data_IF_759608313852
#
_entry.id   IF_759608313852
#
_cell.length_a   1.000
_cell.length_b   1.000
_cell.length_c   1.000
_cell.angle_alpha   90.00
_cell.angle_beta   90.00
_cell.angle_gamma   90.00
#
_symmetry.space_group_name_H-M   'P 1'
#
loop_
_entity.id
_entity.type
_entity.pdbx_description
1 polymer ?
#
# COMPACT_ATOMS: atom_id res chain seq x y z
N UNK A 1 19.16 -5.42 8.53
CA UNK A 1 17.91 -6.43 7.94
C UNK A 1 17.90 -6.85 6.82
N UNK A 2 18.24 -7.94 6.83
CA UNK A 2 18.23 -8.10 5.48
C UNK A 2 16.78 -8.60 4.48
N UNK A 3 15.78 -8.20 4.26
CA UNK A 3 14.49 -8.35 3.58
C UNK A 3 14.59 -8.56 2.23
N UNK A 4 13.81 -9.76 1.63
CA UNK A 4 13.95 -9.64 -0.12
C UNK A 4 14.31 -10.71 -0.08
N UNK A 5 14.25 -12.21 -0.91
CA UNK A 5 14.86 -12.71 -1.33
C UNK A 5 15.77 -12.84 -2.97
N UNK A 6 14.95 -11.92 -3.39
CA UNK A 6 16.22 -11.92 -4.49
C UNK A 6 16.83 -10.38 -4.35
N UNK A 7 18.26 -10.69 -4.90
CA UNK A 7 19.51 -10.13 -5.06
C UNK A 7 19.87 -10.12 -5.94
N UNK A 8 20.65 -8.65 -6.30
CA UNK A 8 21.57 -8.49 -7.55
C UNK A 8 23.17 -7.18 -6.45
N UNK A 9 24.25 -7.97 -7.26
CA UNK A 9 25.56 -7.62 -6.56
C UNK A 9 24.99 -7.78 -4.93
N UNK A 10 24.78 -8.69 -4.62
CA UNK A 10 24.85 -8.98 -2.79
C UNK A 10 23.56 -7.88 -2.14
N UNK A 11 22.88 -6.93 -2.68
CA UNK A 11 22.11 -5.90 -2.37
C UNK A 11 20.44 -6.22 -2.42
N UNK A 12 19.60 -6.12 -1.38
CA UNK A 12 18.24 -6.74 -1.75
C UNK A 12 17.66 -5.50 -2.70
N UNK A 13 16.74 -5.81 -3.79
CA UNK A 13 16.21 -5.29 -4.39
C UNK A 13 14.89 -4.10 -3.83
N UNK A 14 14.61 -4.70 -2.27
CA UNK A 14 12.95 -3.81 -1.26
C UNK A 14 13.95 -2.60 -1.10
N UNK A 15 14.63 -2.57 -0.27
CA UNK A 15 15.34 -1.57 0.61
C UNK A 15 15.56 -0.06 -0.73
N UNK A 16 15.58 -0.41 -1.53
CA UNK A 16 15.62 0.71 -2.62
C UNK A 16 14.13 1.35 -2.80
N UNK A 17 13.48 0.75 -2.65
CA UNK A 17 11.71 0.79 -3.05
C UNK A 17 11.39 1.82 -1.56
N UNK A 18 11.94 1.22 -0.24
CA UNK A 18 11.03 1.71 0.73
C UNK A 18 12.61 3.09 1.12
N UNK A 19 13.41 3.26 0.75
CA UNK A 19 14.46 3.99 1.25
C UNK A 19 14.85 5.29 0.49
N UNK A 20 14.25 5.16 -0.97
CA UNK A 20 14.02 6.30 -1.67
C UNK A 20 14.08 7.65 -1.36
N UNK A 21 14.34 8.96 -2.13
CA UNK A 21 14.96 10.04 -1.46
C UNK A 21 15.06 9.54 -0.13
N UNK A 22 15.63 9.16 0.65
CA UNK A 22 16.26 9.65 2.24
C UNK A 22 17.65 9.37 2.22
N UNK A 23 18.02 10.23 3.45
CA UNK A 23 18.56 10.32 4.15
C UNK A 23 19.01 9.68 5.48
N UNK A 24 20.15 9.10 5.66
CA UNK A 24 20.32 8.04 6.33
C UNK A 24 21.85 8.40 7.74
N UNK A 25 21.41 8.75 9.20
CA UNK A 25 22.09 8.63 9.57
C UNK A 25 22.36 7.37 11.27
N UNK A 26 23.32 7.15 11.74
CA UNK A 26 23.24 6.37 12.79
C UNK A 26 23.11 7.52 13.63
N UNK A 27 22.28 6.14 15.09
CA UNK A 27 22.23 6.78 16.49
C UNK A 27 21.72 6.19 17.46
N UNK A 28 22.44 6.02 18.91
CA UNK A 28 22.08 5.09 19.77
C UNK A 28 21.38 5.50 20.77
N UNK A 29 19.69 5.28 20.85
CA UNK A 29 19.02 5.98 21.55
C UNK A 29 18.88 4.92 22.33
N UNK A 30 19.77 3.81 23.02
CA UNK A 30 19.84 3.87 24.13
C UNK A 30 20.76 4.02 25.24
N UNK A 31 21.47 5.03 24.91
CA UNK A 31 22.57 6.07 25.49
C UNK A 31 21.80 7.45 25.57
N UNK A 32 22.26 8.07 27.15
CA UNK A 32 21.33 9.66 26.79
C UNK A 32 21.98 10.41 25.91
N UNK A 33 23.29 10.37 25.96
CA UNK A 33 23.94 10.96 24.75
C UNK A 33 23.08 11.16 23.44
N UNK A 34 22.59 9.85 22.97
CA UNK A 34 22.33 9.56 21.76
C UNK A 34 20.92 10.28 21.72
N UNK A 35 19.93 10.12 22.96
CA UNK A 35 18.52 10.80 23.08
C UNK A 35 18.92 12.13 23.09
N UNK A 36 19.87 13.08 24.10
CA UNK A 36 20.22 14.78 23.40
C UNK A 36 20.38 14.74 22.32
N UNK A 37 21.24 14.23 21.48
CA UNK A 37 21.25 14.55 19.87
C UNK A 37 19.56 14.21 19.16
N UNK A 38 19.22 13.09 19.41
CA UNK A 38 17.46 12.99 18.93
C UNK A 38 16.70 14.11 18.89
N UNK A 39 16.87 14.48 20.53
CA UNK A 39 16.16 15.63 20.78
C UNK A 39 16.46 17.09 19.98
N UNK A 40 17.88 17.27 19.88
CA UNK A 40 18.66 18.30 18.86
C UNK A 40 18.13 18.21 17.38
N UNK A 41 17.84 16.94 16.67
CA UNK A 41 17.54 16.74 15.69
C UNK A 41 15.78 16.84 15.74
N UNK A 42 15.06 16.47 16.24
CA UNK A 42 13.46 16.92 16.40
C UNK A 42 13.06 18.04 16.29
N UNK A 43 13.68 19.28 17.70
CA UNK A 43 13.33 20.17 17.76
C UNK A 43 13.75 20.91 16.25
N UNK A 44 14.12 20.42 15.23
CA UNK A 44 14.66 21.16 13.92
C UNK A 44 13.54 20.58 12.64
N UNK A 45 12.57 19.50 13.22
CA UNK A 45 11.89 18.55 12.49
C UNK A 45 10.77 18.68 12.46
N UNK A 46 9.62 19.22 11.12
CA UNK A 46 8.17 19.65 11.33
C UNK A 46 7.68 17.94 11.51
N UNK A 47 7.90 16.83 11.43
CA UNK A 47 6.80 15.62 11.33
C UNK A 47 8.35 14.43 11.58
N UNK A 48 7.44 14.00 13.00
CA UNK A 48 8.78 12.36 13.35
C UNK A 48 7.38 11.40 12.54
N UNK A 49 8.46 10.21 12.32
CA UNK A 49 7.71 9.15 12.41
C UNK A 49 8.32 8.08 12.48
N UNK A 50 7.16 7.29 13.50
CA UNK A 50 7.94 6.10 14.52
C UNK A 50 7.27 5.20 14.33
N UNK A 51 7.49 3.72 14.40
CA UNK A 51 6.75 2.12 14.38
C UNK A 51 7.12 1.64 15.52
N UNK A 52 7.96 1.75 16.62
CA UNK A 52 8.25 0.89 17.62
C UNK A 52 6.92 0.57 18.47
N UNK A 53 6.75 -0.16 19.53
CA UNK A 53 6.24 -0.67 20.09
C UNK A 53 5.42 0.29 21.38
N UNK A 54 4.36 0.36 21.82
CA UNK A 54 3.89 1.87 22.65
C UNK A 54 4.70 2.15 23.67
N UNK A 55 5.17 3.20 24.24
CA UNK A 55 5.93 2.97 25.46
C UNK A 55 7.54 3.29 24.97
N UNK A 56 8.25 2.96 23.96
CA UNK A 56 9.38 2.48 23.85
C UNK A 56 9.66 4.07 23.49
N UNK A 57 9.38 4.97 23.35
CA UNK A 57 9.96 6.67 22.83
C UNK A 57 9.75 7.11 24.13
N UNK A 58 8.60 7.18 24.97
CA UNK A 58 8.74 7.47 26.44
C UNK A 58 9.74 7.14 27.52
N UNK A 59 10.23 5.85 27.09
CA UNK A 59 11.16 5.06 28.08
C UNK A 59 12.69 5.81 27.66
N UNK A 60 12.38 6.73 26.69
CA UNK A 60 14.03 7.58 26.39
C UNK A 60 13.86 8.84 26.16
N UNK A 61 12.81 9.38 27.37
CA UNK A 61 12.20 10.65 27.19
C UNK A 61 12.06 11.09 25.68
N UNK A 62 11.74 10.57 24.83
CA UNK A 62 11.02 11.11 23.60
C UNK A 62 10.21 10.84 22.85
N UNK A 63 9.20 11.12 24.22
CA UNK A 63 7.46 10.93 24.25
C UNK A 63 7.27 12.31 23.22
N UNK A 64 5.82 12.39 23.03
CA UNK A 64 5.36 13.66 22.11
C UNK A 64 5.15 14.45 23.10
N UNK A 65 4.92 14.42 24.55
CA UNK A 65 4.87 15.33 26.09
C UNK A 65 5.92 15.78 26.04
N UNK A 66 7.18 15.08 26.10
CA UNK A 66 8.42 15.44 25.98
C UNK A 66 9.25 16.52 24.63
N UNK A 67 8.55 15.86 23.82
CA UNK A 67 9.55 16.50 22.25
C UNK A 67 8.43 17.87 21.75
N UNK A 68 7.25 17.56 22.07
CA UNK A 68 6.17 19.19 22.08
C UNK A 68 6.33 20.08 22.73
N UNK A 69 7.03 19.85 23.93
CA UNK A 69 7.30 20.87 24.94
C UNK A 69 8.72 21.83 23.91
N UNK A 70 9.39 21.13 23.26
CA UNK A 70 10.59 21.63 23.16
C UNK A 70 10.03 22.39 21.75
N UNK A 71 9.14 21.39 20.59
CA UNK A 71 8.62 22.11 19.63
C UNK A 71 7.39 21.80 19.56
N UNK A 72 6.42 22.81 19.97
CA UNK A 72 4.87 22.90 19.92
C UNK A 72 3.99 22.83 18.12
N UNK A 73 4.56 23.04 17.13
CA UNK A 73 4.34 22.74 15.84
C UNK A 73 4.74 21.09 15.93
N UNK A 74 5.76 20.40 16.39
CA UNK A 74 5.56 18.81 15.89
C UNK A 74 4.57 18.05 15.66
N UNK A 75 4.22 17.41 14.57
CA UNK A 75 3.36 16.44 14.11
C UNK A 75 4.00 14.78 14.53
N UNK A 76 3.79 14.14 15.38
CA UNK A 76 4.23 13.05 15.64
C UNK A 76 3.35 11.95 15.32
N UNK A 77 3.73 10.76 13.84
CA UNK A 77 3.06 9.70 13.40
C UNK A 77 3.50 8.36 14.18
N UNK A 78 2.33 7.73 14.70
CA UNK A 78 2.82 6.50 15.42
C UNK A 78 1.89 5.51 14.84
N UNK A 79 2.99 4.38 13.96
CA UNK A 79 2.35 3.13 13.31
C UNK A 79 2.31 2.09 14.55
N UNK A 80 1.37 1.29 14.85
CA UNK A 80 1.59 0.55 15.78
C UNK A 80 0.30 -0.57 15.08
N UNK A 81 0.80 -1.95 16.32
CA UNK A 81 -0.12 -3.35 15.32
C UNK A 81 -2.08 -3.08 15.88
N UNK A 82 -2.08 -2.35 17.13
CA UNK A 82 -3.35 -2.36 17.92
C UNK A 82 -3.63 -0.71 18.11
N UNK A 83 -2.51 0.35 17.69
CA UNK A 83 -2.83 1.53 18.26
C UNK A 83 -2.16 1.89 19.69
N UNK A 84 -2.09 2.94 19.81
CA UNK A 84 -1.24 3.74 21.19
C UNK A 84 -2.16 3.57 22.63
N UNK A 85 -3.47 3.03 22.47
CA UNK A 85 -4.47 3.16 23.29
C UNK A 85 -5.53 1.39 22.89
N UNK A 86 -6.36 1.25 23.97
CA UNK A 86 -7.04 0.45 24.33
C UNK A 86 -6.20 -1.01 24.70
N UNK A 87 -6.64 -2.18 25.19
CA UNK A 87 -6.51 -3.13 25.84
C UNK A 87 -5.04 -3.98 24.99
N UNK A 88 -5.23 -3.50 23.87
CA UNK A 88 -4.30 -4.56 22.86
C UNK A 88 -2.93 -3.54 22.72
N UNK A 89 -2.86 -2.42 23.30
CA UNK A 89 -1.72 -1.61 22.57
C UNK A 89 -0.35 -2.38 23.34
N UNK A 90 -0.12 -3.00 24.19
CA UNK A 90 0.68 -3.28 24.66
C UNK A 90 1.80 -4.88 23.94
N UNK A 91 0.79 -5.04 22.72
CA UNK A 91 0.59 -7.02 21.99
C UNK A 91 1.73 -6.37 21.23
N UNK A 92 2.30 -7.51 20.38
CA UNK A 92 3.21 -7.46 19.63
C UNK A 92 2.36 -7.70 17.89
N UNK A 93 2.36 -6.06 17.04
CA UNK A 93 1.61 -6.54 15.62
C UNK A 93 2.62 -6.51 14.20
N UNK A 94 2.45 -7.34 13.54
CA UNK A 94 2.52 -6.67 12.25
C UNK A 94 1.54 -6.48 11.19
N UNK A 95 2.13 -6.50 9.95
CA UNK A 95 0.93 -6.09 9.11
C UNK A 95 -0.18 -7.20 9.01
N UNK A 96 0.26 -8.40 8.68
CA UNK A 96 -0.17 -9.96 8.87
C UNK A 96 -1.08 -9.97 10.13
N UNK A 97 -0.86 -9.34 11.08
CA UNK A 97 -1.75 -9.71 12.45
C UNK A 97 -2.86 -8.25 12.43
N UNK A 98 -2.42 -7.06 11.46
CA UNK A 98 -3.34 -6.32 11.41
C UNK A 98 -4.56 -6.50 10.02
N UNK A 99 -3.91 -7.39 8.93
CA UNK A 99 -5.07 -8.20 8.14
C UNK A 99 -5.33 -9.09 8.65
N UNK A 100 -5.68 -10.02 9.53
CA UNK A 100 -6.17 -10.44 10.20
C UNK A 100 -7.58 -9.95 11.03
N UNK A 101 -6.98 -9.03 11.84
CA UNK A 101 -8.01 -8.59 13.54
C UNK A 101 -8.84 -7.71 12.36
N UNK A 102 -8.38 -6.94 11.18
CA UNK A 102 -8.77 -5.61 10.46
C UNK A 102 -9.90 -6.79 9.56
N UNK A 103 -9.90 -7.87 9.42
CA UNK A 103 -11.38 -8.70 8.66
C UNK A 103 -10.60 -9.17 7.03
N UNK A 104 -9.85 -8.66 6.64
CA UNK A 104 -9.09 -8.45 4.95
C UNK A 104 -8.69 -9.94 4.94
N UNK A 105 -8.24 -10.66 5.55
CA UNK A 105 -7.69 -12.59 5.20
C UNK A 105 -9.20 -13.04 5.46
N UNK A 106 -10.62 -12.70 6.41
CA UNK A 106 -11.77 -13.29 6.20
C UNK A 106 -12.57 -13.50 4.78
N UNK A 107 -12.33 -12.43 4.16
CA UNK A 107 -13.19 -12.16 3.05
C UNK A 107 -12.13 -12.78 1.45
N UNK A 108 -10.52 -13.23 2.02
CA UNK A 108 -9.88 -13.03 0.68
C UNK A 108 -9.74 -14.45 0.40
N UNK A 109 -10.13 -15.07 -0.93
CA UNK A 109 -9.52 -15.92 -1.92
C UNK A 109 -10.93 -16.91 -1.72
N UNK A 110 -10.75 -18.30 -1.87
CA UNK A 110 -11.85 -19.33 -2.08
C UNK A 110 -12.36 -19.81 -0.99
N UNK A 111 -13.67 -20.14 -0.75
CA UNK A 111 -14.37 -20.85 0.45
C UNK A 111 -13.74 -21.94 0.47
N UNK A 112 -13.50 -22.67 -0.22
CA UNK A 112 -12.82 -24.56 -0.37
C UNK A 112 -11.38 -24.53 0.92
N UNK A 113 -10.49 -23.27 1.09
CA UNK A 113 -9.54 -23.81 1.32
C UNK A 113 -9.60 -22.28 2.47
N UNK A 114 -8.29 -22.86 3.61
CA UNK A 114 -7.89 -22.14 4.15
C UNK A 114 -7.67 -20.48 3.49
N UNK A 115 -7.71 -19.39 4.75
CA UNK A 115 -7.72 -17.95 3.75
C UNK A 115 -6.55 -17.92 3.48
N UNK A 116 -6.23 -17.34 2.28
CA UNK A 116 -4.51 -16.71 2.21
C UNK A 116 -3.77 -15.95 2.10
N UNK A 117 -2.98 -15.25 2.46
CA UNK A 117 -2.73 -13.85 2.48
C UNK A 117 -2.60 -13.62 0.61
N UNK A 118 -2.34 -11.86 0.76
CA UNK A 118 -2.12 -11.53 -0.76
C UNK A 118 -0.56 -11.49 -0.93
N UNK A 119 0.02 -11.61 -1.65
CA UNK A 119 1.58 -11.46 -2.08
C UNK A 119 2.69 -10.35 -1.72
N UNK A 120 2.01 -9.49 -1.03
CA UNK A 120 2.55 -7.86 -0.45
C UNK A 120 1.88 -8.08 0.91
N UNK A 121 2.80 -6.61 1.14
CA UNK A 121 2.28 -6.37 2.80
C UNK A 121 1.26 -5.39 2.97
N UNK A 122 0.04 -5.96 2.78
CA UNK A 122 -0.93 -4.89 2.19
C UNK A 122 -1.29 -4.14 3.19
N UNK A 123 -1.41 -4.66 4.66
CA UNK A 123 -1.70 -4.07 5.68
C UNK A 123 -0.45 -2.62 6.69
N UNK A 124 0.82 -3.04 6.25
CA UNK A 124 1.49 -2.04 6.53
C UNK A 124 1.84 -1.27 5.11
N UNK A 125 1.53 -1.03 3.82
CA UNK A 125 1.18 -0.09 2.84
C UNK A 125 -0.31 0.76 3.32
N UNK A 126 -0.94 0.21 3.51
CA UNK A 126 -2.71 1.14 4.44
C UNK A 126 -2.51 1.60 5.56
N UNK A 127 -1.52 1.10 6.51
CA UNK A 127 -1.21 1.77 7.40
C UNK A 127 -0.06 2.83 7.53
N UNK A 128 0.73 2.81 6.53
CA UNK A 128 1.83 4.03 6.20
C UNK A 128 1.01 5.08 5.39
N UNK A 129 -0.17 4.31 4.33
CA UNK A 129 -1.10 6.06 3.97
C UNK A 129 -1.93 6.44 4.78
N UNK A 130 -2.25 5.87 5.57
CA UNK A 130 -2.99 6.35 6.59
C UNK A 130 -2.05 7.56 7.41
N UNK A 131 -0.94 7.07 7.69
CA UNK A 131 0.15 7.92 8.39
C UNK A 131 0.27 8.73 7.58
N UNK A 132 0.59 8.69 6.50
CA UNK A 132 1.35 10.01 5.55
C UNK A 132 -0.06 11.25 5.44
N UNK A 133 -1.18 10.47 5.54
CA UNK A 133 -2.37 11.42 4.91
C UNK A 133 -2.71 12.04 6.24
N UNK A 134 -2.65 11.33 7.69
CA UNK A 134 -2.71 11.78 8.46
C UNK A 134 -1.41 13.03 9.13
N UNK A 135 -0.23 12.79 8.40
CA UNK A 135 0.98 13.97 9.16
C UNK A 135 0.49 15.18 8.28
N UNK A 136 -0.10 15.12 6.87
CA UNK A 136 -0.57 15.97 5.89
C UNK A 136 -1.24 16.90 6.15
N UNK A 137 -2.56 16.44 6.86
CA UNK A 137 -3.47 16.99 6.93
C UNK A 137 -3.53 17.66 8.79
N UNK A 138 -2.57 16.82 9.29
CA UNK A 138 -1.78 17.78 10.77
C UNK A 138 -1.38 19.14 10.44
N UNK A 139 -0.17 18.86 9.07
CA UNK A 139 0.81 19.69 8.67
C UNK A 139 -0.79 21.08 8.37
N UNK A 140 -1.01 20.71 7.12
CA UNK A 140 -2.26 21.37 7.05
C UNK A 140 -3.41 22.14 8.20
N UNK A 141 -3.98 21.69 9.02
CA UNK A 141 -4.10 22.65 10.33
C UNK A 141 -3.08 23.24 11.06
N UNK A 142 -1.64 22.71 10.79
CA UNK A 142 -0.88 23.53 11.76
C UNK A 142 -0.69 24.95 10.62
N UNK A 143 -0.49 25.14 9.49
CA UNK A 143 -0.15 25.96 8.63
C UNK A 143 -1.71 27.00 8.29
N UNK A 144 -2.37 26.18 7.70
CA UNK A 144 -3.54 26.93 7.61
C UNK A 144 -4.66 27.69 7.91
N UNK A 145 -4.37 27.03 9.55
CA UNK A 145 -6.01 26.70 10.43
C UNK A 145 -5.23 27.35 11.56
N UNK A 146 -3.86 27.81 11.85
CA UNK A 146 -3.33 28.41 12.85
C UNK A 146 -3.27 27.28 13.73
N UNK A 147 -3.15 26.03 13.68
CA UNK A 147 -3.11 24.72 14.50
C UNK A 147 -1.78 24.51 15.32
N UNK A 148 -1.69 23.53 16.12
CA UNK A 148 -0.56 23.36 16.94
C UNK A 148 0.12 22.01 16.10
N UNK A 149 1.07 21.45 16.77
CA UNK A 149 1.60 19.97 16.24
C UNK A 149 0.56 18.91 16.95
N UNK A 150 0.34 17.65 16.53
CA UNK A 150 -0.34 16.60 17.34
C UNK A 150 0.08 15.37 16.95
N UNK A 151 -0.54 14.52 17.64
CA UNK A 151 -0.12 12.63 17.56
C UNK A 151 -1.03 12.38 16.24
N UNK A 152 -0.55 11.68 15.47
CA UNK A 152 -1.24 10.74 14.10
C UNK A 152 -0.62 9.60 14.62
N UNK A 153 -1.97 8.95 15.31
CA UNK A 153 -2.04 7.47 15.85
C UNK A 153 -2.57 6.67 14.91
N UNK A 154 -1.76 5.67 14.31
CA UNK A 154 -2.47 4.87 13.20
C UNK A 154 -2.21 3.20 13.95
N UNK A 155 -3.48 2.81 14.02
CA UNK A 155 -3.44 1.14 14.23
C UNK A 155 -3.42 0.39 12.91
N UNK A 156 -2.39 -0.30 12.60
CA UNK A 156 -2.48 -1.46 11.67
C UNK A 156 -4.03 -2.11 11.06
N UNK A 157 -4.77 -2.44 11.90
CA UNK A 157 -5.75 -3.39 12.10
C UNK A 157 -6.92 -2.03 11.69
N UNK A 158 -6.78 -0.71 12.13
CA UNK A 158 -8.01 0.10 11.48
C UNK A 158 -7.67 0.62 10.60
N UNK A 159 -6.62 0.72 9.94
CA UNK A 159 -5.84 1.26 8.59
C UNK A 159 -7.30 0.17 7.12
N UNK A 160 -7.04 -1.03 7.78
CA UNK A 160 -7.39 -1.98 7.34
C UNK A 160 -9.26 -2.32 7.64
N UNK A 161 -9.68 -2.04 8.48
CA UNK A 161 -11.09 -1.60 9.10
C UNK A 161 -11.59 -1.02 7.81
N UNK A 162 -10.73 0.33 7.53
CA UNK A 162 -11.53 1.86 7.14
C UNK A 162 -11.90 1.40 5.52
N UNK A 163 -11.59 0.31 5.25
CA UNK A 163 -11.17 -0.39 3.94
C UNK A 163 -12.05 -2.20 3.53
N UNK A 164 -13.27 -2.45 4.59
CA UNK A 164 -13.43 -3.26 4.81
C UNK A 164 -15.08 -3.34 4.19
N UNK A 165 -15.48 -1.94 3.60
CA UNK A 165 -16.71 -1.93 3.39
C UNK A 165 -17.99 -1.75 3.94
N UNK A 166 -19.37 -2.31 3.44
CA UNK A 166 -20.45 -2.61 4.32
C UNK A 166 -20.42 -4.32 5.38
N UNK A 167 -19.04 -4.70 5.55
CA UNK A 167 -19.30 -5.62 6.15
C UNK A 167 -19.84 -5.64 7.67
N UNK A 168 -19.55 -4.53 7.96
CA UNK A 168 -20.17 -3.93 9.81
C UNK A 168 -21.77 -3.98 9.61
N UNK A 169 -21.95 -2.64 8.51
CA UNK A 169 -23.57 -2.72 8.39
C UNK A 169 -24.31 -4.42 7.87
N UNK A 170 -23.52 -5.04 6.94
CA UNK A 170 -24.28 -6.03 6.50
C UNK A 170 -24.72 -7.14 8.22
N UNK A 171 -22.99 -7.43 8.79
CA UNK A 171 -23.56 -8.44 9.83
C UNK A 171 -24.54 -7.50 11.15
N UNK A 172 -24.30 -6.05 11.29
CA UNK A 172 -25.32 -5.32 12.15
C UNK A 172 -26.64 -5.19 12.12
N UNK A 173 -27.14 -5.02 10.88
CA UNK A 173 -28.28 -4.83 10.34
C UNK A 173 -29.27 -6.24 9.89
N UNK A 174 -28.14 -6.77 9.09
CA UNK A 174 -28.84 -7.89 8.30
C UNK A 174 -28.97 -9.33 8.75
N UNK A 175 -27.45 -9.81 9.60
CA UNK A 175 -27.25 -10.62 10.34
C UNK A 175 -26.33 -11.86 9.35
N UNK A 176 -25.54 -10.50 8.31
CA UNK A 176 -24.85 -11.63 6.91
C UNK A 176 -23.55 -11.50 7.15
N UNK A 177 -22.67 -12.38 7.16
CA UNK A 177 -21.55 -12.64 7.24
C UNK A 177 -20.88 -13.18 6.02
N UNK A 178 -19.93 -11.98 5.49
CA UNK A 178 -19.81 -11.84 4.08
C UNK A 178 -18.64 -12.84 4.47
N UNK A 179 -18.49 -13.49 3.14
CA UNK A 179 -17.44 -15.05 3.19
C UNK A 179 -16.70 -14.60 2.20
N UNK A 180 -15.63 -15.64 2.03
CA UNK A 180 -14.41 -15.72 0.75
C UNK A 180 -15.34 -16.26 -0.36
N UNK A 181 -15.08 -15.94 -1.67
CA UNK A 181 -15.87 -16.02 -3.31
C UNK A 181 -15.32 -16.61 -4.19
N UNK A 182 -14.05 -16.93 -3.68
CA UNK A 182 -12.60 -16.79 -4.12
C UNK A 182 -12.87 -15.67 -6.12
N UNK A 183 -12.91 -15.48 -7.40
CA UNK A 183 -12.51 -14.40 -8.16
C UNK A 183 -14.30 -13.70 -8.62
N UNK A 184 -15.43 -14.51 -8.09
CA UNK A 184 -16.86 -13.93 -8.20
C UNK A 184 -17.10 -12.81 -7.02
N UNK A 185 -17.83 -11.90 -7.42
CA UNK A 185 -18.58 -10.85 -6.71
C UNK A 185 -19.89 -11.64 -6.90
N UNK A 186 -20.52 -12.38 -5.74
CA UNK A 186 -22.12 -12.61 -5.46
C UNK A 186 -22.65 -12.16 -6.07
N UNK A 187 -23.91 -12.53 -7.20
CA UNK A 187 -25.20 -11.62 -7.51
C UNK A 187 -24.49 -10.78 -8.33
N UNK A 188 -23.19 -10.36 -8.54
CA UNK A 188 -22.77 -9.12 -9.58
C UNK A 188 -22.22 -9.61 -10.81
N UNK A 189 -22.75 -10.08 -12.23
CA UNK A 189 -22.76 -10.93 -13.06
C UNK A 189 -22.88 -9.82 -14.35
N UNK A 190 -21.89 -10.44 -15.31
CA UNK A 190 -20.55 -10.82 -15.16
C UNK A 190 -19.66 -10.05 -14.45
N UNK A 191 -19.11 -10.36 -13.58
CA UNK A 191 -17.68 -9.73 -12.59
C UNK A 191 -16.88 -10.42 -12.41
N UNK A 192 -16.37 -11.17 -13.18
CA UNK A 192 -14.97 -12.41 -12.74
C UNK A 192 -13.60 -12.33 -13.26
N UNK A 193 -12.61 -13.19 -12.81
CA UNK A 193 -11.37 -13.51 -13.86
C UNK A 193 -11.83 -14.69 -14.72
N UNK A 194 -11.76 -14.80 -15.78
CA UNK A 194 -11.93 -15.93 -16.80
C UNK A 194 -10.50 -15.99 -16.88
N UNK A 195 -10.14 -17.85 -17.29
CA UNK A 195 -9.21 -18.03 -18.23
C UNK A 195 -9.35 -18.36 -19.15
N UNK A 196 -8.38 -17.65 -20.11
CA UNK A 196 -7.86 -17.70 -21.32
C UNK A 196 -6.77 -19.30 -21.73
N UNK A 197 -7.26 -19.91 -23.37
CA UNK A 197 -6.92 -20.25 -24.06
C UNK A 197 -5.16 -20.87 -24.36
N UNK A 198 -4.47 -19.38 -23.78
CA UNK A 198 -3.04 -19.71 -23.45
C UNK A 198 -2.66 -19.61 -22.00
N UNK A 199 -3.25 -19.83 -21.11
CA UNK A 199 -3.07 -20.26 -19.87
C UNK A 199 -3.12 -19.15 -18.75
N UNK A 200 -3.45 -18.22 -19.71
CA UNK A 200 -3.42 -16.56 -18.47
C UNK A 200 -4.42 -16.53 -18.45
N UNK A 201 -5.51 -14.83 -17.88
CA UNK A 201 -6.29 -14.75 -17.05
C UNK A 201 -7.01 -13.45 -17.46
N UNK A 202 -7.85 -13.25 -17.50
CA UNK A 202 -8.63 -11.46 -17.99
C UNK A 202 -9.76 -11.49 -16.92
N UNK A 203 -9.71 -10.37 -16.08
CA UNK A 203 -10.98 -9.67 -15.21
C UNK A 203 -11.57 -9.24 -16.54
N UNK A 204 -13.30 -9.69 -16.20
CA UNK A 204 -14.21 -8.94 -17.32
C UNK A 204 -15.51 -8.47 -16.45
N UNK A 205 -15.55 -7.14 -16.48
CA UNK A 205 -16.61 -6.52 -15.82
C UNK A 205 -18.11 -6.05 -16.93
N UNK A 206 -19.13 -6.75 -17.08
CA UNK A 206 -20.17 -6.18 -17.65
C UNK A 206 -21.24 -6.38 -16.86
N UNK A 207 -21.43 -6.30 -15.55
CA UNK A 207 -22.78 -6.77 -14.70
C UNK A 207 -23.72 -5.58 -14.75
N UNK A 208 -23.39 -4.04 -15.59
CA UNK A 208 -24.78 -3.43 -15.85
C UNK A 208 -25.31 -3.65 -16.88
N UNK A 209 -26.56 -3.71 -17.21
CA UNK A 209 -27.70 -4.18 -18.90
C UNK A 209 -27.30 -3.98 -19.73
N UNK A 210 -26.55 -2.60 -19.99
CA UNK A 210 -26.66 -1.82 -21.10
C UNK A 210 -24.86 -2.39 -21.55
N UNK A 211 -23.99 -2.76 -20.68
CA UNK A 211 -22.77 -3.50 -21.02
C UNK A 211 -23.03 -4.17 -21.05
N UNK A 212 -23.81 -5.16 -20.74
CA UNK A 212 -23.68 -6.95 -20.63
C UNK A 212 -24.83 -7.06 -22.42
N UNK A 213 -25.73 -6.26 -22.77
CA UNK A 213 -26.18 -6.14 -24.24
C UNK A 213 -24.90 -5.66 -25.01
N UNK A 214 -23.99 -5.20 -24.87
CA UNK A 214 -22.77 -4.95 -25.68
C UNK A 214 -22.04 -6.28 -25.59
N UNK A 215 -21.68 -6.90 -24.63
CA UNK A 215 -20.77 -8.07 -24.05
C UNK A 215 -21.57 -9.33 -24.88
N UNK A 216 -22.62 -9.50 -24.79
CA UNK A 216 -24.05 -10.64 -25.22
C UNK A 216 -23.21 -10.27 -26.85
N UNK A 217 -23.74 -9.15 -27.34
CA UNK A 217 -23.81 -9.20 -28.80
C UNK A 217 -22.10 -9.30 -28.98
N UNK A 218 -20.95 -8.75 -28.38
CA UNK A 218 -19.81 -9.24 -29.08
C UNK A 218 -19.06 -10.63 -28.65
N UNK A 219 -19.93 -11.40 -27.71
CA UNK A 219 -19.50 -12.80 -27.87
C UNK A 219 -20.34 -13.68 -28.77
N UNK A 220 -21.32 -13.17 -29.58
CA UNK A 220 -22.03 -13.63 -30.66
C UNK A 220 -23.44 -14.27 -30.51
N UNK A 221 -23.90 -13.81 -29.24
CA UNK A 221 -24.61 -14.23 -28.66
C UNK A 221 -25.98 -12.94 -28.11
N UNK A 222 -26.36 -12.08 -29.02
CA UNK A 222 -27.39 -11.29 -28.46
C UNK A 222 -28.54 -11.09 -27.74
N UNK A 223 -29.02 -12.79 -27.94
CA UNK A 223 -30.08 -13.70 -27.43
C UNK A 223 -30.15 -13.11 -25.41
N UNK A 224 -28.79 -13.55 -25.26
CA UNK A 224 -28.45 -13.27 -23.57
C UNK A 224 -29.18 -12.66 -22.97
N UNK A 225 -29.35 -10.91 -23.93
CA UNK A 225 -29.59 -9.75 -23.58
C UNK A 225 -30.66 -9.18 -23.26
N UNK A 226 -31.62 -10.46 -23.94
CA UNK A 226 -33.16 -10.13 -24.53
C UNK A 226 -33.84 -11.53 -23.66
N UNK A 227 -33.41 -12.69 -23.12
CA UNK A 227 -33.52 -13.89 -22.60
C UNK A 227 -33.80 -13.45 -21.20
N UNK A 228 -35.14 -13.90 -20.32
CA UNK A 228 -35.02 -13.71 -19.03
C UNK A 228 -34.35 -14.53 -17.95
N UNK A 229 -33.44 -14.81 -18.33
CA UNK A 229 -32.58 -15.63 -17.97
C UNK A 229 -31.08 -14.47 -17.61
N UNK A 230 -31.28 -14.20 -18.17
CA UNK A 230 -29.76 -13.00 -18.23
C UNK A 230 -30.01 -11.45 -18.80
N UNK A 231 -31.43 -10.97 -19.06
CA UNK A 231 -31.73 -9.99 -19.52
C UNK A 231 -31.73 -8.43 -18.18
N UNK A 232 -31.60 -8.94 -17.36
CA UNK A 232 -31.43 -8.04 -15.88
C UNK A 232 -30.28 -8.47 -15.15
N UNK A 233 -29.82 -7.62 -14.62
CA UNK A 233 -28.66 -7.74 -13.57
C UNK A 233 -28.80 -8.63 -12.59
N UNK A 234 -30.17 -8.35 -12.01
CA UNK A 234 -30.89 -9.59 -10.78
C UNK A 234 -30.56 -10.95 -11.36
N UNK A 235 -31.13 -11.01 -12.58
CA UNK A 235 -31.41 -12.37 -13.44
C UNK A 235 -30.07 -13.01 -13.62
N UNK A 236 -28.84 -12.08 -13.86
CA UNK A 236 -27.58 -12.60 -14.21
C UNK A 236 -26.88 -12.70 -12.91
N UNK A 237 -26.96 -12.42 -12.30
CA UNK A 237 -27.20 -12.67 -10.55
C UNK A 237 -27.30 -14.46 -9.65
N UNK A 238 -28.59 -14.41 -10.18
CA UNK A 238 -29.24 -15.95 -10.12
C UNK A 238 -29.12 -17.21 -10.55
N UNK A 239 -28.28 -16.47 -11.94
CA UNK A 239 -27.62 -17.80 -12.99
C UNK A 239 -26.17 -17.33 -13.01
N UNK A 240 -25.85 -16.92 -12.23
CA UNK A 240 -23.96 -16.43 -12.28
C UNK A 240 -23.26 -17.64 -12.64
N UNK A 241 -23.68 -19.13 -12.10
CA UNK A 241 -22.62 -20.03 -12.22
C UNK A 241 -22.89 -20.47 -14.01
N UNK A 242 -23.89 -20.40 -14.68
CA UNK A 242 -24.07 -20.86 -15.71
C UNK A 242 -23.82 -19.93 -16.87
N UNK A 243 -23.61 -18.44 -16.80
CA UNK A 243 -22.87 -17.36 -17.26
C UNK A 243 -22.23 -17.18 -17.22
N UNK A 244 -21.16 -17.64 -15.74
CA UNK A 244 -19.58 -17.17 -15.88
C UNK A 244 -19.39 -18.82 -16.70
N UNK A 245 -19.33 -19.91 -16.42
CA UNK A 245 -19.69 -21.37 -17.22
C UNK A 245 -19.48 -21.00 -18.97
N UNK A 246 -20.49 -20.19 -18.97
CA UNK A 246 -20.76 -19.98 -20.33
C UNK A 246 -19.59 -18.67 -21.56
N UNK A 247 -19.36 -18.12 -20.67
CA UNK A 247 -18.49 -16.78 -20.33
C UNK A 247 -16.86 -17.62 -20.99
N UNK A 248 -16.72 -18.29 -20.09
CA UNK A 248 -15.17 -19.23 -19.66
C UNK A 248 -15.00 -20.11 -20.84
N UNK A 249 -16.38 -20.62 -21.37
CA UNK A 249 -16.32 -21.63 -22.84
C UNK A 249 -15.80 -20.57 -23.60
N UNK A 250 -16.07 -19.50 -23.85
CA UNK A 250 -15.82 -18.49 -24.48
C UNK A 250 -14.49 -18.16 -24.69
N UNK A 251 -13.70 -17.64 -23.77
CA UNK A 251 -12.74 -16.57 -23.24
C UNK A 251 -11.38 -18.43 -23.04
N UNK A 252 -11.73 -19.60 -23.07
CA UNK A 252 -10.90 -20.49 -23.54
C UNK A 252 -10.34 -20.63 -24.76
N UNK A 253 -11.31 -20.25 -25.57
CA UNK A 253 -11.04 -20.66 -26.94
C UNK A 253 -9.82 -19.35 -27.60
N UNK A 254 -9.45 -18.64 -27.08
CA UNK A 254 -8.86 -17.43 -27.31
C UNK A 254 -7.60 -16.93 -26.18
N UNK A 255 -6.91 -16.20 -27.43
CA UNK A 255 -5.83 -15.95 -26.00
C UNK A 255 -6.06 -14.11 -25.33
N UNK A 256 -5.56 -14.35 -24.21
CA UNK A 256 -5.95 -13.29 -23.49
C UNK A 256 -6.43 -11.76 -24.23
N UNK A 257 -5.12 -11.79 -25.35
CA UNK A 257 -5.17 -10.34 -26.25
C UNK A 257 -6.33 -10.15 -26.93
N UNK A 258 -6.83 -11.16 -27.38
CA UNK A 258 -7.76 -11.63 -28.56
C UNK A 258 -9.21 -11.16 -27.57
N UNK A 259 -9.37 -11.91 -26.35
CA UNK A 259 -10.11 -11.21 -25.87
C UNK A 259 -10.29 -9.92 -25.37
N UNK A 260 -9.06 -8.98 -25.00
CA UNK A 260 -8.80 -7.67 -24.85
C UNK A 260 -9.62 -7.24 -26.06
N UNK A 261 -9.32 -7.47 -26.97
CA UNK A 261 -9.57 -6.79 -28.26
C UNK A 261 -11.12 -6.33 -28.45
N UNK A 262 -11.74 -7.88 -28.19
CA UNK A 262 -13.08 -7.96 -28.46
C UNK A 262 -13.78 -6.95 -27.49
N UNK A 263 -13.51 -7.48 -26.04
CA UNK A 263 -13.63 -6.23 -25.45
C UNK A 263 -13.80 -5.12 -25.15
N UNK A 264 -12.08 -4.48 -26.09
CA UNK A 264 -12.43 -2.88 -26.35
C UNK A 264 -13.01 -2.65 -27.31
N UNK A 265 -13.26 -3.14 -28.18
CA UNK A 265 -14.50 -2.63 -29.49
C UNK A 265 -15.48 -2.97 -28.86
N UNK A 266 -15.93 -3.47 -28.13
CA UNK A 266 -17.39 -3.41 -27.55
C UNK A 266 -17.68 -2.65 -26.53
N UNK A 267 -16.54 -1.69 -26.58
CA UNK A 267 -16.46 -1.13 -24.96
C UNK A 267 -17.34 -1.42 -23.77
N UNK A 268 -16.76 -2.89 -23.42
CA UNK A 268 -16.30 -3.63 -22.22
C UNK A 268 -15.13 -3.25 -21.15
N UNK A 269 -15.23 -2.86 -20.44
CA UNK A 269 -13.94 -3.07 -19.03
C UNK A 269 -14.03 -4.55 -19.23
N UNK A 270 -12.43 -4.53 -19.37
CA UNK A 270 -11.42 -5.64 -19.07
C UNK A 270 -10.25 -5.29 -18.93
N UNK A 271 -9.73 -6.64 -17.97
CA UNK A 271 -8.15 -6.56 -17.93
C UNK A 271 -7.39 -7.56 -18.27
N UNK A 272 -6.15 -7.22 -18.04
CA UNK A 272 -5.24 -8.85 -17.89
C UNK A 272 -4.53 -8.91 -16.67
N UNK A 273 -4.50 -9.89 -15.74
CA UNK A 273 -3.54 -10.26 -14.39
C UNK A 273 -2.22 -10.01 -14.74
N UNK A 274 -1.52 -8.25 -14.57
CA UNK A 274 -0.68 -7.89 -14.79
C UNK A 274 0.67 -8.35 -14.12
N UNK A 275 1.48 -8.99 -14.70
CA UNK A 275 2.43 -9.54 -13.90
C UNK A 275 3.93 -7.97 -14.12
N UNK A 276 5.33 -8.55 -13.01
CA UNK A 276 5.94 -7.29 -13.02
C UNK A 276 6.43 -6.91 -14.76
N UNK A 277 6.69 -8.25 -15.51
CA UNK A 277 6.92 -8.43 -16.98
C UNK A 277 5.83 -7.35 -17.72
N UNK A 278 4.11 -7.62 -17.75
CA UNK A 278 3.08 -7.07 -18.72
C UNK A 278 3.61 -5.61 -18.20
N UNK A 279 4.19 -5.38 -16.58
CA UNK A 279 3.63 -3.54 -16.49
C UNK A 279 5.06 -2.76 -16.57
N UNK A 280 5.99 -3.50 -17.57
CA UNK A 280 7.31 -3.09 -17.90
C UNK A 280 7.21 -2.73 -19.39
N UNK A 281 6.41 -3.88 -19.83
CA UNK A 281 6.05 -3.35 -21.51
C UNK A 281 5.43 -2.76 -21.91
N UNK A 282 3.89 -2.56 -21.09
CA UNK A 282 2.59 -1.95 -21.39
C UNK A 282 3.17 -0.58 -21.47
N UNK A 283 2.11 0.04 -22.37
CA UNK A 283 2.46 1.28 -23.47
C UNK A 283 1.36 2.24 -22.60
N UNK A 284 0.42 2.23 -22.02
CA UNK A 284 -0.45 3.04 -20.57
C UNK A 284 0.53 2.99 -19.23
N UNK A 285 1.50 2.31 -18.87
CA UNK A 285 2.44 2.35 -17.40
C UNK A 285 3.60 3.36 -18.33
N UNK A 286 3.95 3.09 -19.45
CA UNK A 286 5.32 3.89 -20.08
C UNK A 286 4.60 5.37 -20.41
N UNK A 287 3.63 5.44 -21.00
CA UNK A 287 3.11 6.36 -21.19
C UNK A 287 2.78 7.85 -20.10
N UNK A 288 2.34 6.89 -19.11
CA UNK A 288 1.89 7.83 -17.89
C UNK A 288 2.94 7.79 -16.71
N UNK A 289 4.63 6.94 -17.13
CA UNK A 289 5.84 7.09 -16.99
C UNK A 289 5.72 6.71 -15.27
N UNK A 290 4.60 5.36 -15.42
CA UNK A 290 4.92 4.75 -13.78
C UNK A 290 6.01 4.27 -13.71
N UNK A 291 6.64 4.00 -13.79
CA UNK A 291 7.81 2.88 -13.74
C UNK A 291 9.29 4.44 -14.29
N UNK A 292 9.84 4.16 -13.20
CA UNK A 292 10.98 5.05 -13.22
C UNK A 292 12.19 4.48 -13.13
N UNK A 293 13.61 4.56 -13.75
CA UNK A 293 14.82 3.97 -13.92
C UNK A 293 15.72 5.07 -13.17
N UNK A 294 16.52 4.51 -11.69
CA UNK A 294 16.89 5.34 -11.23
C UNK A 294 18.22 4.69 -11.05
N UNK A 295 19.61 5.67 -11.25
CA UNK A 295 20.81 4.91 -11.29
C UNK A 295 21.24 4.66 -9.87
N UNK A 296 21.48 3.60 -9.13
CA UNK A 296 21.80 3.16 -8.24
C UNK A 296 23.42 2.90 -7.88
N UNK A 297 23.96 3.27 -7.12
CA UNK A 297 25.52 3.36 -7.04
C UNK A 297 26.49 2.27 -7.10
N UNK A 298 25.39 0.99 -6.90
CA UNK A 298 26.15 -0.53 -6.05
C UNK A 298 25.30 -1.16 -7.83
N UNK A 299 24.11 -0.95 -8.20
CA UNK A 299 23.40 -1.90 -8.82
C UNK A 299 23.13 -1.40 -10.55
N UNK A 300 23.24 -0.15 -10.69
CA UNK A 300 23.41 0.92 -11.53
C UNK A 300 22.00 0.95 -11.79
N UNK A 301 21.50 1.22 -13.21
CA UNK A 301 19.96 1.36 -13.62
C UNK A 301 19.16 0.37 -12.70
N UNK A 302 18.07 1.02 -11.77
CA UNK A 302 17.11 0.61 -11.00
C UNK A 302 15.78 1.05 -11.24
N UNK A 303 15.14 0.30 -11.65
CA UNK A 303 13.58 0.27 -12.34
C UNK A 303 12.55 0.18 -10.88
N UNK A 304 11.44 1.31 -10.85
CA UNK A 304 10.76 1.42 -9.79
C UNK A 304 9.37 2.10 -10.06
N UNK A 305 8.86 1.84 -8.93
CA UNK A 305 7.72 2.36 -9.32
C UNK A 305 7.58 4.36 -9.20
N UNK A 306 6.95 4.90 -9.93
CA UNK A 306 6.94 6.52 -10.19
C UNK A 306 5.93 6.69 -8.38
N UNK A 307 6.27 7.98 -8.57
CA UNK A 307 5.49 8.78 -7.28
C UNK A 307 3.76 8.94 -7.74
N UNK A 308 2.39 8.46 -6.87
CA UNK A 308 1.40 8.40 -7.11
C UNK A 308 1.28 9.27 -5.99
N UNK A 309 -0.32 10.22 -5.99
CA UNK A 309 -0.45 10.91 -7.36
C UNK A 309 0.07 11.85 -8.16
N UNK A 310 -0.04 11.70 -9.74
CA UNK A 310 0.93 12.89 -9.73
C UNK A 310 0.25 14.39 -9.98
N UNK A 311 0.59 15.19 -9.73
CA UNK A 311 0.17 16.46 -9.49
C UNK A 311 0.50 17.38 -10.40
N UNK A 312 0.14 17.74 -11.04
CA UNK A 312 0.00 18.81 -12.03
C UNK A 312 0.85 19.99 -12.30
N UNK A 313 1.22 20.49 -11.00
CA UNK A 313 2.43 22.00 -10.87
C UNK A 313 3.20 21.31 -10.26
N UNK A 314 3.38 20.97 -9.34
CA UNK A 314 4.15 19.91 -8.39
C UNK A 314 4.11 18.64 -8.28
N UNK A 315 4.35 18.07 -9.26
CA UNK A 315 4.45 16.41 -9.57
C UNK A 315 6.36 15.88 -8.42
N UNK A 316 5.54 14.62 -7.84
CA UNK A 316 6.68 13.78 -7.30
C UNK A 316 7.92 13.50 -7.97
N UNK A 317 8.83 13.07 -7.39
CA UNK A 317 10.17 13.01 -8.04
C UNK A 317 10.83 11.74 -6.87
N UNK A 318 11.65 10.83 -7.84
CA UNK A 318 12.47 9.72 -7.03
C UNK A 318 13.88 10.42 -7.36
N UNK A 319 14.49 10.52 -6.90
CA UNK A 319 16.02 11.24 -6.68
C UNK A 319 17.44 10.46 -6.49
N UNK A 320 16.95 9.40 -5.54
CA UNK A 320 17.74 8.63 -5.54
C UNK A 320 17.10 7.30 -4.76
N UNK A 321 17.70 5.72 -5.12
CA UNK A 321 17.73 4.64 -4.69
C UNK A 321 17.63 4.49 -3.53
N UNK A 322 18.28 5.09 -2.77
CA UNK A 322 18.29 5.32 -0.75
C UNK A 322 19.77 5.38 -0.58
N UNK A 323 20.32 5.69 0.79
CA UNK A 323 21.74 5.72 0.89
C UNK A 323 21.90 4.30 1.74
N UNK A 324 23.28 3.63 2.17
CA UNK A 324 24.39 3.21 3.02
C UNK A 324 24.01 3.96 4.37
N UNK A 325 24.00 3.08 5.37
CA UNK A 325 23.26 2.95 6.84
C UNK A 325 24.53 4.33 7.84
N UNK A 326 23.96 5.44 7.98
CA UNK A 326 24.82 6.54 8.31
C UNK A 326 25.80 7.29 7.52
N UNK A 327 25.38 6.73 6.11
CA UNK A 327 26.18 8.25 5.21
C UNK A 327 25.94 9.31 5.02
N UNK A 328 25.15 9.95 5.99
CA UNK A 328 25.02 11.41 5.91
C UNK A 328 25.17 11.46 7.62
N UNK A 329 25.94 11.11 7.90
CA UNK A 329 26.26 11.14 9.26
C UNK A 329 27.13 12.66 9.79
N UNK A 330 28.17 13.18 8.84
CA UNK A 330 29.07 14.11 8.50
C UNK A 330 28.02 15.34 8.52
N UNK A 331 26.90 15.46 7.00
CA UNK A 331 26.26 16.09 6.81
C UNK A 331 25.11 16.33 7.88
N UNK A 332 24.45 15.81 8.13
CA UNK A 332 23.53 15.88 9.31
C UNK A 332 23.91 16.86 10.74
N UNK A 333 24.99 15.77 11.16
CA UNK A 333 25.47 15.81 12.95
C UNK A 333 26.56 17.42 12.49
N UNK A 334 27.47 17.78 11.21
CA UNK A 334 28.37 19.17 11.57
C UNK A 334 27.42 20.41 10.61
N UNK A 335 27.25 19.56 9.54
CA UNK A 335 25.88 20.97 9.01
C UNK A 335 24.93 21.96 9.50
N UNK A 336 24.20 20.28 9.74
CA UNK A 336 22.77 20.85 10.38
C UNK A 336 22.69 21.36 12.04
N UNK A 337 23.20 20.28 12.88
CA UNK A 337 23.62 20.44 14.09
C UNK A 337 24.67 21.25 14.84
N UNK A 338 25.70 21.84 13.98
CA UNK A 338 27.07 22.30 14.43
C UNK A 338 28.07 21.73 14.44
N UNK A 339 28.08 20.75 15.26
CA UNK A 339 28.88 19.67 15.70
C UNK A 339 30.09 19.87 15.08
N UNK A 340 31.41 19.95 15.86
CA UNK A 340 33.04 19.74 15.36
C UNK A 340 33.17 18.36 14.67
N UNK A 341 34.15 18.28 14.53
CA UNK A 341 34.48 17.11 13.61
C UNK A 341 35.27 16.57 14.98
N UNK A 342 35.80 17.30 15.93
CA UNK A 342 36.18 16.56 17.12
C UNK A 342 35.51 15.14 17.74
N UNK A 343 34.13 16.84 17.86
CA UNK A 343 32.81 16.15 18.92
C UNK A 343 32.37 14.90 18.33
N UNK A 344 32.16 14.94 16.73
CA UNK A 344 31.64 13.70 15.98
C UNK A 344 32.43 12.70 15.90
N UNK A 345 33.88 12.82 16.29
CA UNK A 345 34.58 11.77 15.84
C UNK A 345 34.53 11.08 17.50
N UNK A 346 34.66 11.75 18.43
CA UNK A 346 34.42 11.55 19.90
C UNK A 346 33.12 10.17 20.27
N UNK A 347 31.88 10.95 19.34
CA UNK A 347 30.65 9.94 19.21
C UNK A 347 30.96 8.94 18.34
N UNK A 348 31.15 8.35 17.70
CA UNK A 348 31.77 7.39 16.73
C UNK A 348 32.67 6.42 17.60
N UNK A 349 33.71 6.96 18.52
CA UNK A 349 34.34 6.26 19.32
C UNK A 349 33.83 5.42 20.17
N UNK A 350 33.06 5.88 20.73
CA UNK A 350 32.03 5.35 21.94
C UNK A 350 31.03 4.75 21.32
N UNK A 351 30.50 4.46 19.78
CA UNK A 351 29.76 4.07 19.59
C UNK A 351 27.90 4.55 19.58
N UNK A 352 28.20 5.76 19.84
CA UNK A 352 26.87 6.54 19.78
C UNK A 352 26.44 6.93 18.40
N UNK A 353 27.20 7.37 17.76
CA UNK A 353 27.44 7.63 16.07
C UNK A 353 28.27 6.52 15.19
#
# INVERSE_FOLDING_TARGET
RVWGRHRKEGRTLWWPIIARNKKSVTLNLREEEGQDLARRLISEADVVVENFRPGTLEKWGLGYEDLSAINAGLVMVRVSGYGQTGPYKDQAGFGSIGEAMGGIRHVTGYPDRPPPRVGISLGDSLAATFGALGAVTALYNREARGGKGQIVDVAIYEAVLALMESTIPEYALAGQIRSRTGAILPFVAPSNTYPTGDGDYVVIGANADTVFGRFAKALGHPEWAEGERYATHHARGENQEELDDLISDWTRQRTAEEVLEVMREASVPAGKLFTAEDMLADEQYAARQNIVTVDDPAIGPFPMQNVVPRLSETPGEVRWTGPELGQHNDEIYQEMLGMSEEDLGGLRERGIV
#
